data_IF_984683618552
#
_entry.id   IF_984683618552
#
_cell.length_a   1.000
_cell.length_b   1.000
_cell.length_c   1.000
_cell.angle_alpha   90.00
_cell.angle_beta   90.00
_cell.angle_gamma   90.00
#
_symmetry.space_group_name_H-M   'P 1'
#
loop_
_entity.id
_entity.type
_entity.pdbx_description
1 polymer ?
#
# COMPACT_ATOMS: atom_id res chain seq x y z
N UNK A 1 -14.16 -12.92 36.73
CA UNK A 1 -13.55 -11.68 37.11
C UNK A 1 -12.73 -11.17 36.30
N UNK A 2 -12.13 -12.18 35.33
CA UNK A 2 -11.26 -11.93 34.69
C UNK A 2 -11.19 -10.78 33.30
N UNK A 3 -13.17 -11.74 32.76
CA UNK A 3 -13.04 -11.43 31.60
C UNK A 3 -13.98 -9.62 31.57
N UNK A 4 -14.81 -9.57 32.74
CA UNK A 4 -14.88 -8.49 33.20
C UNK A 4 -13.91 -7.11 33.01
N UNK A 5 -13.06 -7.09 33.49
CA UNK A 5 -11.88 -6.66 33.64
C UNK A 5 -10.96 -6.27 32.43
N UNK A 6 -11.17 -7.36 31.23
CA UNK A 6 -10.90 -6.72 29.98
C UNK A 6 -11.95 -6.16 29.24
N UNK A 7 -13.27 -6.29 29.48
CA UNK A 7 -13.99 -5.28 28.70
C UNK A 7 -13.71 -3.76 29.33
N UNK A 8 -13.43 -3.41 30.78
CA UNK A 8 -12.97 -2.11 31.12
C UNK A 8 -12.19 -1.65 30.43
N UNK A 9 -11.37 -2.32 29.44
CA UNK A 9 -10.22 -1.11 29.43
C UNK A 9 -10.20 -1.62 27.60
N UNK A 10 -11.21 -1.29 27.10
CA UNK A 10 -11.49 -1.63 25.76
C UNK A 10 -11.01 -0.49 24.80
N UNK A 11 -11.10 0.63 25.56
CA UNK A 11 -11.39 2.13 25.38
C UNK A 11 -9.55 2.25 25.33
N UNK A 12 -8.99 2.02 26.48
CA UNK A 12 -7.63 2.14 26.43
C UNK A 12 -6.88 1.27 25.21
N UNK A 13 -7.47 0.11 25.05
CA UNK A 13 -7.02 -0.65 23.90
C UNK A 13 -7.34 -0.24 22.62
N UNK A 14 -8.55 0.23 22.50
CA UNK A 14 -8.68 0.63 21.11
C UNK A 14 -7.31 2.27 20.61
N UNK A 15 -7.59 2.82 21.56
CA UNK A 15 -6.44 4.02 21.26
C UNK A 15 -4.76 3.73 20.98
N UNK A 16 -4.61 2.43 21.95
CA UNK A 16 -3.49 2.02 21.92
C UNK A 16 -3.51 1.11 19.62
N UNK A 17 -4.42 0.46 19.80
CA UNK A 17 -4.82 -0.17 18.37
C UNK A 17 -4.89 0.91 17.03
N UNK A 18 -5.36 2.72 17.38
CA UNK A 18 -5.49 3.55 16.75
C UNK A 18 -3.95 4.18 16.22
N UNK A 19 -3.00 4.14 17.50
CA UNK A 19 -1.63 4.76 17.71
C UNK A 19 -0.85 3.94 16.50
N UNK A 20 -0.87 2.28 16.68
CA UNK A 20 -0.35 1.15 16.20
C UNK A 20 -1.10 1.70 14.65
N UNK A 21 -2.46 1.59 14.23
CA UNK A 21 -2.30 1.84 13.00
C UNK A 21 -1.96 2.77 12.26
N UNK A 22 -2.31 3.94 12.79
CA UNK A 22 -1.16 5.22 11.88
C UNK A 22 0.33 4.85 11.81
N UNK A 23 0.80 4.33 13.00
CA UNK A 23 2.20 4.23 12.87
C UNK A 23 2.86 3.36 11.28
N UNK A 24 2.13 2.08 11.37
CA UNK A 24 2.54 1.28 10.52
C UNK A 24 1.97 1.27 9.26
N UNK A 25 0.70 2.63 9.31
CA UNK A 25 0.27 3.51 7.63
C UNK A 25 1.35 4.15 7.09
N UNK A 26 2.01 4.80 8.16
CA UNK A 26 3.52 5.72 7.48
C UNK A 26 4.26 4.45 6.86
N UNK A 27 4.52 3.76 7.32
CA UNK A 27 5.60 3.13 7.05
C UNK A 27 5.11 2.15 5.91
N UNK A 28 4.11 1.62 5.50
CA UNK A 28 3.64 0.89 4.76
C UNK A 28 3.55 2.21 3.42
N UNK A 29 3.13 3.36 3.43
CA UNK A 29 2.86 4.03 2.86
C UNK A 29 4.41 4.36 2.03
N UNK A 30 5.32 4.59 3.07
CA UNK A 30 6.86 4.94 2.91
C UNK A 30 7.38 3.70 1.89
N UNK A 31 6.56 2.32 2.00
CA UNK A 31 7.18 1.31 1.12
C UNK A 31 6.75 1.07 0.09
N UNK A 32 5.58 1.89 -0.17
CA UNK A 32 4.92 1.90 -1.42
C UNK A 32 5.76 2.73 -2.18
N UNK A 33 5.93 4.34 -1.87
CA UNK A 33 6.28 5.22 -2.49
C UNK A 33 8.34 4.43 -3.13
N UNK A 34 8.71 3.95 -2.27
CA UNK A 34 10.26 3.27 -2.34
C UNK A 34 9.88 2.18 -3.20
N UNK A 35 8.93 1.59 -3.08
CA UNK A 35 8.69 0.74 -4.04
C UNK A 35 8.56 1.00 -5.49
N UNK A 36 8.01 1.98 -5.66
CA UNK A 36 7.58 2.37 -7.17
C UNK A 36 8.55 3.42 -7.53
N UNK A 37 9.70 3.79 -6.87
CA UNK A 37 10.71 4.72 -7.02
C UNK A 37 11.48 3.87 -7.79
N UNK A 38 11.96 2.99 -7.43
CA UNK A 38 13.06 1.36 -7.48
C UNK A 38 12.75 1.06 -8.79
N UNK A 39 10.87 0.98 -8.88
CA UNK A 39 10.46 0.65 -10.44
C UNK A 39 10.82 1.31 -11.70
N UNK A 40 10.81 3.20 -11.38
CA UNK A 40 10.81 3.98 -12.24
C UNK A 40 12.71 3.90 -12.85
N UNK A 41 13.05 3.71 -11.46
CA UNK A 41 14.75 3.63 -11.20
C UNK A 41 15.47 2.66 -12.14
N UNK A 42 14.46 0.89 -12.16
CA UNK A 42 14.80 -0.12 -12.71
C UNK A 42 14.47 0.03 -13.99
N UNK A 43 13.74 0.65 -14.51
CA UNK A 43 12.92 1.20 -15.87
C UNK A 43 14.00 2.08 -16.49
N UNK A 44 14.86 2.47 -15.91
CA UNK A 44 15.47 3.88 -16.50
C UNK A 44 16.86 3.24 -16.98
N UNK A 45 17.49 1.84 -15.85
CA UNK A 45 18.44 1.41 -15.81
C UNK A 45 18.72 0.69 -17.31
N UNK A 46 20.34 0.42 -17.70
CA UNK A 46 20.58 -0.50 -19.33
C UNK A 46 21.23 -1.80 -18.54
N UNK A 47 20.57 -2.55 -19.58
CA UNK A 47 21.43 -3.66 -19.61
C UNK A 47 21.24 -4.66 -17.68
N UNK A 48 20.63 -3.88 -16.86
CA UNK A 48 20.51 -4.77 -15.39
C UNK A 48 19.42 -5.73 -16.09
N UNK A 49 19.83 -6.98 -15.34
CA UNK A 49 18.17 -8.07 -15.18
C UNK A 49 17.36 -7.50 -14.74
N UNK A 50 17.15 -6.63 -13.79
CA UNK A 50 15.96 -6.21 -13.14
C UNK A 50 15.09 -5.47 -14.33
N UNK A 51 15.87 -4.67 -15.21
CA UNK A 51 15.35 -3.95 -15.79
C UNK A 51 14.57 -4.80 -17.26
N UNK A 52 15.51 -5.70 -17.81
CA UNK A 52 15.22 -6.57 -18.65
C UNK A 52 14.01 -7.29 -18.18
N UNK A 53 13.75 -7.66 -16.73
CA UNK A 53 12.65 -8.24 -16.25
C UNK A 53 11.94 -7.19 -16.48
N UNK A 54 11.61 -6.27 -16.18
CA UNK A 54 10.57 -4.99 -15.88
C UNK A 54 9.77 -4.82 -17.34
N UNK A 55 10.79 -5.03 -18.85
CA UNK A 55 10.34 -4.62 -19.93
C UNK A 55 10.03 -6.19 -20.53
N UNK A 56 9.61 -7.43 -20.30
CA UNK A 56 8.96 -8.46 -20.14
C UNK A 56 8.20 -8.95 -21.05
N UNK A 57 7.33 -7.87 -20.81
CA UNK A 57 6.20 -7.72 -21.05
C UNK A 57 5.85 -7.95 -22.71
N UNK A 58 6.88 -6.41 -23.18
CA UNK A 58 7.09 -6.19 -24.67
C UNK A 58 7.11 -7.98 -25.32
N UNK A 59 8.08 -9.19 -24.69
CA UNK A 59 8.36 -9.95 -25.91
C UNK A 59 6.67 -10.92 -25.21
N UNK A 60 6.46 -11.08 -24.11
CA UNK A 60 5.57 -12.29 -23.53
C UNK A 60 4.28 -11.00 -23.01
N UNK A 61 3.51 -11.08 -23.65
CA UNK A 61 2.08 -10.42 -23.03
C UNK A 61 1.62 -10.61 -22.17
N UNK A 62 2.10 -12.76 -21.56
CA UNK A 62 1.66 -13.02 -20.28
C UNK A 62 2.30 -12.63 -18.97
N UNK A 63 3.44 -12.22 -19.09
CA UNK A 63 4.30 -11.53 -18.25
C UNK A 63 4.25 -10.69 -17.40
N UNK A 64 3.30 -11.11 -16.30
CA UNK A 64 3.12 -10.14 -14.66
C UNK A 64 4.23 -9.80 -14.09
N UNK A 65 5.38 -9.79 -14.33
CA UNK A 65 6.57 -9.32 -13.42
C UNK A 65 6.20 -7.91 -13.38
N UNK A 66 6.08 -6.77 -14.45
CA UNK A 66 6.05 -5.54 -14.22
C UNK A 66 4.30 -4.87 -13.61
N UNK A 67 3.70 -4.68 -12.57
CA UNK A 67 2.18 -4.63 -12.64
C UNK A 67 1.78 -3.20 -13.59
N UNK A 68 2.45 -2.32 -14.34
CA UNK A 68 2.48 -1.44 -14.75
C UNK A 68 2.67 -1.69 -16.00
N UNK A 69 2.98 -2.54 -16.74
CA UNK A 69 3.22 -3.44 -18.24
C UNK A 69 2.52 -2.32 -19.33
N UNK A 70 0.96 -2.19 -19.33
CA UNK A 70 0.39 -1.44 -20.08
C UNK A 70 0.29 0.07 -20.02
N UNK A 71 1.62 0.75 -19.62
CA UNK A 71 2.19 2.33 -19.04
C UNK A 71 2.80 2.22 -19.99
N UNK A 72 2.67 3.26 -21.00
CA UNK A 72 4.10 3.74 -21.82
C UNK A 72 6.02 4.21 -21.09
N UNK A 73 6.69 3.59 -21.50
CA UNK A 73 8.21 4.33 -19.94
C UNK A 73 8.44 5.27 -20.50
N UNK A 74 7.88 5.95 -21.21
CA UNK A 74 8.32 7.53 -21.54
C UNK A 74 7.44 8.48 -20.63
N UNK A 75 6.41 7.70 -20.02
CA UNK A 75 5.73 8.31 -18.71
C UNK A 75 4.95 7.95 -17.67
N UNK A 76 5.85 6.81 -17.25
CA UNK A 76 6.08 5.92 -15.83
C UNK A 76 6.86 7.21 -14.70
N UNK A 77 6.09 7.99 -14.55
CA UNK A 77 6.16 9.18 -13.13
C UNK A 77 5.24 8.64 -12.02
N UNK A 78 4.64 9.65 -11.23
CA UNK A 78 4.30 9.24 -10.04
C UNK A 78 2.48 9.02 -10.51
N UNK A 79 2.16 9.33 -11.70
CA UNK A 79 0.84 9.52 -12.04
C UNK A 79 0.21 8.25 -12.33
N UNK A 80 0.91 7.21 -13.18
CA UNK A 80 -0.35 6.01 -13.14
C UNK A 80 -0.27 5.36 -12.05
N UNK A 81 0.82 5.13 -10.95
CA UNK A 81 0.51 4.99 -10.12
C UNK A 81 -0.70 5.43 -8.72
N UNK A 82 -0.99 6.82 -8.80
CA UNK A 82 -2.26 7.37 -8.56
C UNK A 82 -3.66 7.06 -9.39
N UNK A 83 -3.34 6.58 -10.39
CA UNK A 83 -4.86 6.30 -11.53
C UNK A 83 -5.17 4.84 -10.63
N UNK A 84 -4.05 4.09 -10.10
CA UNK A 84 -4.66 2.64 -10.05
C UNK A 84 -5.67 2.79 -8.83
N UNK A 85 -6.39 1.32 -8.61
CA UNK A 85 -7.49 1.41 -7.45
C UNK A 85 -6.79 1.41 -6.37
N UNK A 86 -5.53 0.78 -5.74
CA UNK A 86 -4.72 0.80 -4.84
C UNK A 86 -4.15 2.19 -4.59
N UNK A 87 -3.93 2.80 -5.70
CA UNK A 87 -3.55 3.96 -5.16
C UNK A 87 -4.44 5.53 -4.77
N UNK A 88 -5.72 5.24 -5.45
CA UNK A 88 -6.71 5.95 -5.14
C UNK A 88 -7.17 5.95 -4.10
N UNK A 89 -7.66 4.41 -3.54
CA UNK A 89 -7.75 4.30 -2.46
C UNK A 89 -7.43 4.32 -1.13
N UNK A 90 -5.80 4.17 -1.49
CA UNK A 90 -4.68 4.30 -0.72
C UNK A 90 -4.61 6.29 -0.06
N UNK A 91 -4.88 7.08 -0.74
CA UNK A 91 -4.63 8.34 -0.75
C UNK A 91 -6.40 9.09 0.01
N UNK A 92 -7.47 8.04 -0.47
CA UNK A 92 -8.32 8.40 0.23
C UNK A 92 -8.49 7.93 1.75
N UNK A 93 -8.07 6.66 1.64
CA UNK A 93 -7.47 5.93 3.69
C UNK A 93 -6.38 7.07 3.88
N UNK A 94 -5.25 7.90 3.47
CA UNK A 94 -4.66 8.23 4.40
C UNK A 94 -5.39 9.81 4.66
N UNK A 95 -6.28 10.33 4.13
CA UNK A 95 -7.02 11.37 3.92
C UNK A 95 -7.90 11.48 5.72
N UNK A 96 -8.46 10.01 5.33
CA UNK A 96 -9.15 9.48 6.24
C UNK A 96 -8.79 9.25 7.75
N UNK A 97 -7.60 8.71 7.91
CA UNK A 97 -6.96 7.86 8.82
C UNK A 97 -6.36 9.45 9.15
N UNK A 98 -5.84 10.37 8.61
CA UNK A 98 -5.54 11.79 10.00
C UNK A 98 -6.66 12.67 10.15
N UNK A 99 -7.40 12.64 9.09
CA UNK A 99 -8.87 13.43 9.88
C UNK A 99 -9.30 12.82 11.78
N UNK A 100 -9.50 11.39 11.31
CA UNK A 100 -9.82 10.62 12.06
C UNK A 100 -9.19 10.86 13.98
N UNK A 101 -7.93 10.44 13.07
CA UNK A 101 -6.60 10.48 14.24
C UNK A 101 -6.30 12.04 15.05
N UNK A 102 -6.24 13.26 14.09
CA UNK A 102 -6.46 14.47 14.50
C UNK A 102 -7.52 14.80 15.42
N UNK A 103 -8.81 14.73 14.77
CA UNK A 103 -9.88 15.08 15.68
C UNK A 103 -10.47 13.97 17.21
N UNK A 104 -9.20 12.76 16.74
CA UNK A 104 -8.97 12.45 18.25
C UNK A 104 -8.21 12.44 19.62
N UNK A 105 -7.79 13.57 19.26
CA UNK A 105 -6.78 14.17 19.84
C UNK A 105 -7.20 14.46 21.55
N UNK A 106 -6.75 14.54 22.68
CA UNK A 106 -7.50 14.81 23.55
C UNK A 106 -8.12 16.57 23.85
N UNK A 107 -7.17 17.03 23.04
CA UNK A 107 -7.45 18.63 22.81
C UNK A 107 -8.61 19.15 22.47
N UNK A 108 -9.06 18.09 20.77
CA UNK A 108 -10.23 18.34 20.05
C UNK A 108 -11.29 17.82 20.75
N UNK A 109 -11.20 16.36 21.10
CA UNK A 109 -11.94 15.82 21.57
C UNK A 109 -12.92 15.91 23.08
N UNK A 110 -12.36 17.02 24.34
CA UNK A 110 -12.53 17.51 25.33
C UNK A 110 -13.44 18.70 24.70
N UNK A 111 -12.91 19.77 24.53
CA UNK A 111 -13.25 21.20 24.10
C UNK A 111 -14.24 20.95 22.55
N UNK A 112 -14.43 19.85 21.38
CA UNK A 112 -15.23 20.08 20.13
C UNK A 112 -16.09 18.78 20.36
N UNK A 113 -16.76 18.11 20.56
CA UNK A 113 -16.72 16.64 20.95
C UNK A 113 -17.48 16.44 19.84
N UNK A 114 -18.33 17.18 19.14
CA UNK A 114 -19.39 16.89 18.19
C UNK A 114 -18.14 16.80 16.68
N UNK A 115 -17.65 17.81 16.81
CA UNK A 115 -16.58 17.52 15.50
C UNK A 115 -15.66 15.92 16.00
N UNK A 116 -15.51 15.51 16.88
CA UNK A 116 -14.80 14.00 17.18
C UNK A 116 -15.79 13.34 16.55
N UNK A 117 -17.10 13.12 17.06
CA UNK A 117 -18.30 12.48 16.90
C UNK A 117 -18.33 12.42 15.34
N UNK A 118 -18.61 13.29 15.00
CA UNK A 118 -18.85 13.33 13.16
C UNK A 118 -17.42 12.61 12.47
N UNK A 119 -16.68 13.25 12.79
CA UNK A 119 -15.21 12.78 12.11
C UNK A 119 -14.87 11.36 12.00
N UNK A 120 -15.01 11.08 13.68
CA UNK A 120 -14.77 9.20 14.09
C UNK A 120 -15.46 8.46 12.98
N UNK A 121 -17.14 8.61 12.85
CA UNK A 121 -17.85 7.95 11.66
C UNK A 121 -17.24 7.59 10.04
N UNK A 122 -15.79 8.30 9.72
CA UNK A 122 -15.57 7.79 8.61
C UNK A 122 -14.87 6.82 8.50
N UNK A 123 -15.05 5.80 9.95
CA UNK A 123 -14.72 4.47 9.39
C UNK A 123 -15.27 4.00 9.05
N UNK A 124 -16.81 3.86 8.47
CA UNK A 124 -17.43 3.78 7.49
C UNK A 124 -16.81 3.44 5.99
N UNK A 125 -16.50 4.93 5.15
CA UNK A 125 -15.77 5.02 4.58
C UNK A 125 -14.23 4.69 4.83
N UNK A 126 -13.77 4.17 5.55
CA UNK A 126 -12.54 3.68 6.19
C UNK A 126 -12.07 2.11 5.22
N UNK A 127 -13.16 1.41 6.18
CA UNK A 127 -13.52 0.36 5.92
C UNK A 127 -13.81 -0.30 4.58
N UNK A 128 -14.44 0.46 4.16
CA UNK A 128 -14.69 0.25 2.64
C UNK A 128 -13.89 0.29 1.77
N UNK A 129 -12.64 1.38 1.50
CA UNK A 129 -11.67 1.71 1.18
C UNK A 129 -10.75 0.81 1.26
N UNK A 130 -10.40 0.12 2.32
CA UNK A 130 -9.70 -0.64 2.80
C UNK A 130 -9.44 -2.31 1.76
N UNK A 131 -10.87 -2.81 1.90
CA UNK A 131 -11.18 -3.52 1.16
C UNK A 131 -10.98 -3.58 -0.32
N UNK A 132 -11.42 -2.04 -0.76
CA UNK A 132 -10.85 -2.22 -2.09
C UNK A 132 -9.63 -1.92 -2.46
N UNK A 133 -8.81 -1.38 -1.95
CA UNK A 133 -7.78 -0.99 -1.87
C UNK A 133 -6.37 -2.29 -1.90
N UNK A 134 -6.71 -3.18 -1.07
CA UNK A 134 -6.15 -5.03 -1.17
C UNK A 134 -6.63 -5.86 -2.53
N UNK A 135 -8.05 -4.82 -3.28
CA UNK A 135 -7.99 -5.89 -3.88
C UNK A 135 -7.55 -5.96 -5.11
N UNK A 136 -7.57 -4.85 -5.91
CA UNK A 136 -6.16 -4.90 -7.28
C UNK A 136 -4.97 -5.81 -7.07
N UNK A 137 -4.40 -6.34 -5.79
CA UNK A 137 -3.58 -7.29 -5.86
C UNK A 137 -1.89 -6.86 -6.86
N UNK A 138 -1.76 -5.86 -6.80
CA UNK A 138 -0.33 -5.13 -7.29
C UNK A 138 0.63 -6.19 -7.10
N UNK A 139 0.95 -6.12 -5.50
CA UNK A 139 1.92 -6.77 -4.86
C UNK A 139 1.70 -8.35 -4.88
N UNK A 140 2.35 -8.85 -5.59
CA UNK A 140 2.83 -10.40 -5.88
C UNK A 140 3.78 -11.23 -5.76
N UNK A 141 3.66 -12.70 -5.21
CA UNK A 141 4.67 -13.56 -5.24
C UNK A 141 4.65 -14.06 -6.61
N UNK A 142 5.90 -15.17 -6.83
CA UNK A 142 6.05 -15.78 -7.61
C UNK A 142 5.46 -16.98 -7.33
N UNK A 143 4.91 -17.93 -8.40
CA UNK A 143 4.72 -18.94 -7.89
C UNK A 143 4.77 -19.99 -8.29
N UNK A 144 5.43 -20.08 -10.03
CA UNK A 144 5.68 -21.00 -10.87
C UNK A 144 7.37 -21.29 -10.80
N UNK A 145 7.82 -21.55 -9.58
CA UNK A 145 9.48 -21.39 -9.32
C UNK A 145 10.13 -22.76 -9.98
N UNK A 146 9.18 -23.44 -10.43
CA UNK A 146 9.08 -25.05 -10.71
C UNK A 146 9.75 -25.00 -12.35
N UNK A 147 9.10 -24.02 -12.98
CA UNK A 147 9.64 -23.20 -14.35
C UNK A 147 10.21 -22.42 -14.79
N UNK A 148 10.14 -21.65 -14.12
CA UNK A 148 10.85 -19.74 -13.88
C UNK A 148 11.62 -20.09 -12.30
N UNK A 149 12.77 -20.61 -12.01
CA UNK A 149 13.06 -20.55 -10.67
C UNK A 149 14.19 -19.23 -11.12
N UNK A 150 14.16 -18.06 -10.14
CA UNK A 150 14.82 -17.11 -10.43
C UNK A 150 16.45 -16.79 -10.51
N UNK A 151 17.26 -17.93 -9.73
CA UNK A 151 18.26 -18.35 -9.61
C UNK A 151 18.83 -18.56 -10.80
N UNK A 152 18.91 -19.44 -11.13
CA UNK A 152 19.15 -20.16 -12.97
C UNK A 152 18.75 -19.10 -14.11
N UNK A 153 17.40 -18.49 -13.98
CA UNK A 153 16.87 -17.30 -15.19
C UNK A 153 18.31 -16.33 -14.56
N UNK A 154 18.78 -15.86 -13.56
CA UNK A 154 19.82 -14.70 -12.66
C UNK A 154 20.80 -15.16 -13.35
N UNK A 155 21.37 -16.58 -13.63
CA UNK A 155 23.12 -17.00 -13.80
C UNK A 155 22.85 -17.35 -15.69
N UNK A 156 21.84 -17.66 -15.90
CA UNK A 156 21.46 -17.01 -17.55
C UNK A 156 21.88 -15.89 -18.43
N UNK A 157 21.32 -14.95 -17.61
CA UNK A 157 21.29 -13.55 -18.24
C UNK A 157 22.86 -13.04 -17.63
N UNK A 158 23.93 -13.56 -16.92
CA UNK A 158 25.03 -13.21 -16.60
C UNK A 158 25.62 -14.01 -16.95
N UNK A 159 25.46 -14.82 -18.39
CA UNK A 159 26.88 -15.60 -19.24
C UNK A 159 26.64 -14.64 -20.73
#
# INVERSE_FOLDING_TARGET
RFTKRLFDQHIVFHRCVGYAICFWSIIHVGAHIYNYERLIDVHNEYQSLSSVLNLLYLQSSESQVNPFDRVSPNVLNIGPMLRTTAGITGVILCICLMIIFSSSTALIRRSFYEIFWFAHHLFIIFFICLILHGFQGIVKSQINLNEHNPEICASLYRE
#
